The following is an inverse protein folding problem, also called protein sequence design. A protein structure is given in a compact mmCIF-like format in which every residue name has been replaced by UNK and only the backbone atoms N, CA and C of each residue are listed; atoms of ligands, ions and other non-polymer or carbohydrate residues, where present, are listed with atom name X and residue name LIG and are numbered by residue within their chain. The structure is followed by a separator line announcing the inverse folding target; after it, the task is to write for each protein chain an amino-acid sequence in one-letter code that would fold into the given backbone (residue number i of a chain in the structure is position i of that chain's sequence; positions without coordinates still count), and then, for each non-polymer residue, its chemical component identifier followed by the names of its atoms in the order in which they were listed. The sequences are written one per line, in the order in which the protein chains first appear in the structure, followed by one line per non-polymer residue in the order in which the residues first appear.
data_IF_831451755067
#
_entry.id   IF_831451755067
#
_cell.length_a   1.000
_cell.length_b   1.000
_cell.length_c   1.000
_cell.angle_alpha   90.00
_cell.angle_beta   90.00
_cell.angle_gamma   90.00
#
_symmetry.space_group_name_H-M   'P 1'
#
loop_
_entity.id
_entity.type
_entity.pdbx_description
1 polymer ?
#
# COMPACT_ATOMS: atom_id res chain seq x y z
N UNK A 1 60.01 -16.02 22.44
CA UNK A 1 59.19 -15.78 20.88
C UNK A 1 57.72 -15.54 21.83
N UNK A 2 56.98 -16.41 21.78
CA UNK A 2 55.51 -16.09 22.27
C UNK A 2 55.06 -15.38 23.16
N UNK A 3 55.97 -15.15 24.24
CA UNK A 3 56.23 -14.69 25.66
C UNK A 3 56.33 -12.97 24.91
N UNK A 4 57.04 -13.05 24.08
CA UNK A 4 57.53 -11.58 23.65
C UNK A 4 56.85 -10.76 22.20
N UNK A 5 55.75 -11.68 22.10
CA UNK A 5 54.92 -11.44 21.04
C UNK A 5 53.33 -11.09 21.62
N UNK A 6 53.27 -11.21 22.81
CA UNK A 6 52.23 -10.95 23.99
C UNK A 6 52.27 -9.89 24.24
N UNK A 7 53.92 -9.77 24.54
CA UNK A 7 54.40 -8.20 25.42
C UNK A 7 54.26 -7.32 24.03
N UNK A 8 54.42 -7.54 23.14
CA UNK A 8 54.36 -6.65 21.77
C UNK A 8 53.10 -5.67 21.42
N UNK A 9 51.70 -6.26 22.27
CA UNK A 9 50.75 -5.79 22.20
C UNK A 9 49.74 -6.03 20.53
N UNK A 10 50.91 -6.41 19.57
CA UNK A 10 50.81 -7.00 18.55
C UNK A 10 49.02 -8.03 18.52
N UNK A 11 48.62 -8.58 19.50
CA UNK A 11 47.64 -10.10 19.44
C UNK A 11 46.51 -9.04 19.44
N UNK A 12 46.59 -8.39 20.52
CA UNK A 12 45.34 -7.20 20.44
C UNK A 12 45.22 -6.37 19.57
N UNK A 13 45.97 -5.99 18.83
CA UNK A 13 45.90 -4.98 17.68
C UNK A 13 44.83 -6.08 16.49
N UNK A 14 45.25 -7.47 16.30
CA UNK A 14 44.52 -8.07 15.55
C UNK A 14 43.16 -8.42 16.14
N UNK A 15 43.03 -9.07 17.44
CA UNK A 15 41.81 -9.28 18.01
C UNK A 15 40.86 -8.25 17.71
N UNK A 16 40.83 -6.72 18.08
CA UNK A 16 40.06 -5.55 17.98
C UNK A 16 40.05 -5.61 16.08
N UNK A 17 40.95 -5.81 14.90
CA UNK A 17 40.51 -5.81 13.83
C UNK A 17 39.73 -6.97 13.78
N UNK A 18 39.73 -8.14 14.01
CA UNK A 18 38.82 -9.47 13.65
C UNK A 18 37.99 -8.53 14.10
N UNK A 19 37.90 -8.11 15.66
CA UNK A 19 36.08 -7.98 16.27
C UNK A 19 35.61 -7.05 15.33
N UNK A 20 35.98 -5.66 14.92
CA UNK A 20 35.56 -4.79 13.86
C UNK A 20 35.03 -5.35 12.98
N UNK A 21 35.85 -6.43 12.30
CA UNK A 21 35.91 -6.99 10.73
C UNK A 21 34.27 -7.72 11.27
N UNK A 22 34.06 -8.62 12.01
CA UNK A 22 33.07 -9.63 12.45
C UNK A 22 32.00 -8.57 12.57
N UNK A 23 31.90 -7.30 13.37
CA UNK A 23 30.94 -6.67 13.63
C UNK A 23 30.23 -5.71 12.49
N UNK A 24 31.49 -5.60 11.59
CA UNK A 24 30.98 -4.54 9.91
C UNK A 24 30.16 -6.45 9.48
N UNK A 25 30.72 -7.40 9.09
CA UNK A 25 30.07 -8.44 8.59
C UNK A 25 28.68 -7.95 9.50
N UNK A 26 28.68 -8.38 10.56
CA UNK A 26 27.09 -8.42 11.07
C UNK A 26 26.36 -7.35 11.07
N UNK A 27 26.55 -6.16 10.96
CA UNK A 27 25.67 -5.17 10.45
C UNK A 27 25.18 -5.31 9.10
N UNK A 28 26.42 -5.21 7.92
CA UNK A 28 26.07 -5.45 6.56
C UNK A 28 25.11 -7.16 6.65
N UNK A 29 25.28 -7.89 7.35
CA UNK A 29 24.22 -9.45 7.24
C UNK A 29 23.18 -8.78 7.77
N UNK A 30 22.89 -8.13 8.22
CA UNK A 30 21.56 -7.63 8.71
C UNK A 30 20.75 -6.67 8.33
N UNK A 31 21.12 -5.94 7.55
CA UNK A 31 20.68 -4.94 6.80
C UNK A 31 20.45 -5.71 5.85
N UNK A 32 21.17 -6.43 4.84
CA UNK A 32 21.26 -7.01 3.57
C UNK A 32 19.50 -8.41 4.23
N UNK A 33 19.90 -8.50 5.16
CA UNK A 33 18.47 -9.60 5.65
C UNK A 33 17.04 -8.57 6.12
N UNK A 34 17.19 -7.81 6.54
CA UNK A 34 16.35 -6.68 5.92
C UNK A 34 15.51 -6.41 4.88
N UNK A 35 16.77 -6.28 4.32
CA UNK A 35 16.09 -5.70 2.76
C UNK A 35 15.88 -6.74 1.68
N UNK A 36 16.28 -8.13 1.80
CA UNK A 36 15.71 -9.24 1.38
C UNK A 36 14.27 -9.43 1.80
N UNK A 37 14.19 -9.31 3.08
CA UNK A 37 12.90 -9.25 4.17
C UNK A 37 11.66 -8.72 3.52
N UNK A 38 11.98 -7.53 3.22
CA UNK A 38 11.28 -6.20 2.73
C UNK A 38 11.09 -5.88 1.35
N UNK A 39 12.23 -6.64 0.39
CA UNK A 39 12.17 -6.58 -1.30
C UNK A 39 10.99 -7.42 -1.94
N UNK A 40 10.73 -8.48 -1.35
CA UNK A 40 9.38 -9.59 -1.33
C UNK A 40 8.31 -8.49 -1.70
N UNK A 41 8.25 -7.58 -0.62
CA UNK A 41 6.78 -6.86 -0.68
C UNK A 41 6.43 -6.18 -1.91
N UNK A 42 7.30 -5.58 -2.92
CA UNK A 42 7.10 -5.26 -3.97
C UNK A 42 6.93 -6.10 -5.36
N UNK A 43 6.85 -7.52 -5.36
CA UNK A 43 6.84 -8.29 -6.16
C UNK A 43 5.05 -8.21 -6.51
N UNK A 44 4.45 -8.39 -7.67
CA UNK A 44 3.64 -8.68 -8.19
C UNK A 44 2.62 -9.81 -8.19
N UNK A 45 2.77 -10.52 -7.10
CA UNK A 45 2.49 -11.75 -6.50
C UNK A 45 1.20 -12.39 -7.84
N UNK A 46 1.18 -13.34 -7.74
CA UNK A 46 -0.08 -13.98 -8.97
C UNK A 46 -1.21 -14.00 -7.80
N UNK A 47 -2.54 -14.70 -7.98
CA UNK A 47 -3.77 -13.99 -7.68
C UNK A 47 -4.19 -15.74 -7.65
N UNK A 48 -4.77 -16.29 -6.52
CA UNK A 48 -4.96 -17.69 -6.58
C UNK A 48 -6.58 -17.51 -6.69
N UNK A 49 -7.30 -18.25 -7.00
CA UNK A 49 -9.01 -18.75 -6.80
C UNK A 49 -8.76 -20.32 -6.26
N UNK A 50 -9.50 -20.01 -5.24
CA UNK A 50 -9.67 -21.63 -4.15
C UNK A 50 -11.41 -22.27 -4.67
N UNK A 51 -11.48 -22.99 -4.82
CA UNK A 51 -12.62 -24.04 -4.23
C UNK A 51 -12.54 -24.61 -3.53
N UNK A 52 -13.15 -24.13 -2.32
CA UNK A 52 -12.71 -24.29 -0.78
C UNK A 52 -14.17 -25.03 0.18
N UNK A 53 -14.00 -26.01 0.85
CA UNK A 53 -15.16 -26.69 1.34
C UNK A 53 -14.93 -26.53 2.84
N UNK A 54 -15.93 -25.38 3.75
CA UNK A 54 -15.44 -26.00 5.24
C UNK A 54 -16.93 -26.17 5.63
N UNK A 55 -16.80 -27.36 5.70
CA UNK A 55 -18.26 -28.26 6.77
C UNK A 55 -18.89 -28.43 5.48
N UNK A 56 -20.09 -27.92 5.38
CA UNK A 56 -21.16 -28.61 4.28
C UNK A 56 -21.01 -27.34 3.52
N UNK A 57 -20.44 -26.24 3.91
CA UNK A 57 -20.60 -24.73 3.00
C UNK A 57 -19.50 -24.90 2.27
N UNK A 58 -18.99 -24.65 0.92
CA UNK A 58 -19.08 -24.02 -0.75
C UNK A 58 -18.76 -23.32 -0.49
N UNK A 59 -17.46 -22.29 -1.14
CA UNK A 59 -16.98 -21.04 -1.33
C UNK A 59 -16.01 -20.81 -2.56
N UNK A 60 -15.87 -20.07 -2.76
CA UNK A 60 -14.88 -18.86 -3.75
C UNK A 60 -13.90 -18.23 -3.06
N UNK A 61 -12.40 -18.56 -3.04
CA UNK A 61 -11.74 -17.37 -2.14
C UNK A 61 -10.45 -17.24 -3.21
N UNK A 62 -10.67 -15.87 -3.31
CA UNK A 62 -9.93 -15.36 -4.10
C UNK A 62 -8.58 -14.27 -3.61
N UNK A 63 -7.13 -14.63 -3.80
CA UNK A 63 -5.84 -13.61 -2.70
C UNK A 63 -4.58 -14.63 -3.44
N UNK A 64 -4.05 -13.74 -2.51
CA UNK A 64 -2.51 -13.68 -2.91
C UNK A 64 -2.16 -14.86 -1.97
N UNK A 65 -1.43 -15.92 -2.07
CA UNK A 65 -1.15 -16.87 -1.68
C UNK A 65 0.37 -16.05 -0.64
N UNK A 66 0.12 -16.26 0.35
CA UNK A 66 1.46 -14.92 1.48
C UNK A 66 2.09 -15.97 2.24
N UNK A 67 1.79 -17.12 3.04
CA UNK A 67 2.72 -17.66 3.48
C UNK A 67 2.08 -19.44 3.69
N UNK A 68 2.81 -20.54 3.95
CA UNK A 68 2.07 -21.96 4.13
C UNK A 68 2.55 -22.44 5.55
N UNK A 69 2.44 -22.65 6.34
CA UNK A 69 2.34 -23.36 8.10
C UNK A 69 2.05 -24.83 7.43
N UNK A 70 2.87 -25.84 8.53
CA UNK A 70 2.89 -27.14 8.00
C UNK A 70 3.31 -27.77 9.95
N UNK A 71 2.19 -28.34 10.54
CA UNK A 71 2.17 -28.80 11.47
C UNK A 71 1.87 -30.69 11.53
N UNK A 72 2.31 -31.12 12.19
CA UNK A 72 2.34 -32.62 12.53
C UNK A 72 0.77 -33.04 12.89
N UNK A 73 0.47 -34.28 12.85
CA UNK A 73 -0.98 -34.99 12.90
C UNK A 73 -1.17 -34.39 14.52
N UNK A 74 -0.28 -34.94 15.33
CA UNK A 74 -0.80 -34.82 16.84
C UNK A 74 -0.79 -33.19 17.79
N UNK A 75 -0.01 -32.42 16.88
CA UNK A 75 0.01 -30.75 17.45
C UNK A 75 -1.62 -30.22 16.67
N UNK A 76 -1.87 -31.04 15.42
CA UNK A 76 -3.02 -30.53 14.98
C UNK A 76 -3.76 -31.08 15.95
N UNK A 77 -4.37 -32.11 15.84
CA UNK A 77 -5.69 -32.83 16.99
C UNK A 77 -5.44 -31.77 17.95
N UNK A 78 -4.26 -31.76 18.85
CA UNK A 78 -4.28 -30.52 20.12
C UNK A 78 -4.68 -29.54 20.03
N UNK A 79 -4.50 -28.89 18.90
CA UNK A 79 -5.47 -27.42 18.93
C UNK A 79 -6.43 -27.62 18.22
N UNK A 80 -7.03 -28.69 17.63
CA UNK A 80 -8.89 -29.29 17.99
C UNK A 80 -8.90 -29.38 16.30
N UNK A 81 -7.79 -29.15 15.38
CA UNK A 81 -8.54 -29.54 13.79
C UNK A 81 -8.49 -30.84 13.35
N UNK A 82 -9.26 -31.36 12.42
CA UNK A 82 -9.76 -32.27 12.04
C UNK A 82 -9.06 -32.62 11.23
N UNK A 83 -8.48 -34.03 10.84
CA UNK A 83 -7.31 -34.55 9.96
C UNK A 83 -8.28 -35.56 8.86
N UNK A 84 -8.08 -35.14 8.01
CA UNK A 84 -8.75 -36.00 6.69
C UNK A 84 -7.27 -37.54 6.91
N UNK A 85 -8.46 -38.94 6.63
CA UNK A 85 -8.11 -40.12 7.09
C UNK A 85 -6.43 -40.22 6.11
N UNK A 86 -5.40 -40.39 6.30
CA UNK A 86 -4.25 -40.76 5.79
C UNK A 86 -3.32 -39.95 4.94
N UNK A 87 -3.37 -38.46 5.82
CA UNK A 87 -2.93 -37.48 6.10
C UNK A 87 -1.40 -37.53 7.13
N UNK A 88 -0.22 -37.10 6.59
CA UNK A 88 1.01 -37.18 8.55
C UNK A 88 1.24 -35.83 8.46
N UNK A 89 0.84 -34.91 7.86
CA UNK A 89 0.73 -33.16 8.40
C UNK A 89 -1.07 -32.63 8.22
N UNK A 90 -0.53 -31.37 8.72
CA UNK A 90 -1.87 -30.33 8.18
C UNK A 90 -0.99 -29.43 7.48
N UNK A 91 -1.49 -28.80 6.33
CA UNK A 91 -0.83 -27.97 5.80
C UNK A 91 -1.90 -26.85 5.73
N UNK A 92 -1.84 -25.43 6.40
CA UNK A 92 -2.48 -24.34 6.63
C UNK A 92 -1.83 -23.37 5.53
N UNK A 93 -2.68 -22.48 4.50
CA UNK A 93 -2.21 -21.67 3.56
C UNK A 93 -3.14 -20.76 4.30
N UNK A 94 -1.95 -19.32 4.07
CA UNK A 94 -2.18 -17.95 4.60
C UNK A 94 -2.55 -16.87 3.31
N UNK A 95 -4.00 -17.07 3.06
CA UNK A 95 -4.33 -16.21 1.96
C UNK A 95 -4.14 -14.65 1.99
N UNK A 96 -4.10 -13.71 1.23
CA UNK A 96 -4.47 -12.38 1.81
C UNK A 96 -5.37 -12.22 0.54
N UNK A 97 -6.87 -11.81 0.69
CA UNK A 97 -8.11 -11.91 0.31
C UNK A 97 -8.17 -10.28 0.34
N UNK A 98 -7.84 -9.28 1.16
CA UNK A 98 -7.73 -8.25 0.82
C UNK A 98 -9.90 -7.62 1.04
N UNK A 99 -10.34 -7.44 0.08
CA UNK A 99 -11.69 -6.81 0.66
C UNK A 99 -12.41 -6.24 1.61
N UNK A 100 -11.33 -5.50 2.67
CA UNK A 100 -11.76 -5.27 4.09
C UNK A 100 -13.06 -4.77 4.25
N UNK A 101 -13.83 -4.23 3.22
CA UNK A 101 -15.17 -3.14 2.96
C UNK A 101 -16.09 -4.15 3.14
N UNK A 102 -15.72 -5.44 2.89
CA UNK A 102 -17.13 -6.86 2.58
C UNK A 102 -16.60 -7.62 4.05
N UNK A 103 -15.20 -7.94 4.21
CA UNK A 103 -15.05 -9.27 4.60
C UNK A 103 -14.87 -8.69 6.51
N UNK A 104 -14.31 -7.52 6.69
CA UNK A 104 -13.55 -6.86 7.92
C UNK A 104 -12.04 -7.58 7.97
N UNK A 105 -11.56 -8.76 7.01
CA UNK A 105 -10.06 -8.68 7.54
C UNK A 105 -9.25 -8.88 5.99
N UNK A 106 -8.17 -8.63 5.72
CA UNK A 106 -7.46 -8.58 4.56
C UNK A 106 -6.81 -10.15 4.38
N UNK A 107 -6.91 -11.01 5.24
CA UNK A 107 -5.89 -12.40 5.51
C UNK A 107 -6.91 -13.44 6.24
N UNK A 108 -6.74 -14.48 5.47
CA UNK A 108 -7.49 -15.67 5.70
C UNK A 108 -6.37 -16.91 6.25
N UNK A 109 -6.44 -17.27 6.82
CA UNK A 109 -6.46 -19.76 6.64
C UNK A 109 -7.04 -19.91 6.63
N UNK A 110 -6.24 -20.79 5.35
CA UNK A 110 -7.04 -22.00 4.99
C UNK A 110 -6.26 -23.51 4.72
N UNK A 111 -7.05 -24.67 5.25
CA UNK A 111 -6.54 -25.77 5.24
C UNK A 111 -6.63 -26.59 3.52
N UNK A 112 -4.76 -26.60 3.29
CA UNK A 112 -5.20 -27.20 2.08
C UNK A 112 -5.98 -28.44 1.65
N UNK A 113 -5.72 -29.14 2.60
CA UNK A 113 -6.91 -30.88 2.70
C UNK A 113 -8.30 -30.47 2.57
N UNK A 114 -8.74 -28.77 2.27
CA UNK A 114 -10.06 -28.49 2.21
C UNK A 114 -10.68 -28.13 0.85
N UNK A 115 -9.40 -27.46 -0.06
CA UNK A 115 -9.19 -27.28 -1.11
C UNK A 115 -9.84 -28.07 -2.34
N UNK A 116 -11.12 -28.04 -2.92
CA UNK A 116 -11.16 -28.65 -3.50
C UNK A 116 -10.78 -28.51 -4.90
N UNK A 117 -10.53 -27.25 -5.47
CA UNK A 117 -9.43 -27.09 -6.52
C UNK A 117 -8.97 -25.82 -6.57
N UNK A 118 -7.37 -25.16 -7.30
CA UNK A 118 -6.95 -24.27 -7.42
C UNK A 118 -7.12 -23.61 -8.92
N UNK A 119 -6.95 -22.81 -9.42
CA UNK A 119 -6.48 -21.91 -10.42
C UNK A 119 -6.15 -20.27 -10.14
N UNK A 120 -5.04 -19.75 -11.23
CA UNK A 120 -5.07 -18.77 -11.53
C UNK A 120 -5.33 -17.87 -12.87
N UNK A 121 -6.72 -17.37 -12.84
CA UNK A 121 -6.84 -16.82 -13.82
C UNK A 121 -6.36 -15.79 -14.36
N UNK A 122 -6.60 -15.34 -15.83
CA UNK A 122 -5.79 -14.26 -16.02
C UNK A 122 -6.49 -12.70 -16.24
N UNK A 123 -8.37 -12.92 -15.83
CA UNK A 123 -9.21 -11.87 -15.68
C UNK A 123 -8.97 -11.43 -14.13
N UNK A 124 -7.99 -12.19 -13.42
CA UNK A 124 -8.51 -11.40 -12.55
C UNK A 124 -7.17 -10.16 -12.02
N UNK A 125 -8.15 -8.99 -11.35
CA UNK A 125 -7.75 -7.52 -11.32
C UNK A 125 -7.26 -7.48 -9.91
N UNK A 126 -6.06 -7.25 -8.90
CA UNK A 126 -6.16 -6.64 -8.14
C UNK A 126 -5.56 -5.10 -7.71
N UNK A 127 -6.56 -4.26 -7.41
CA UNK A 127 -6.69 -3.20 -6.99
C UNK A 127 -5.83 -2.83 -5.45
N UNK A 128 -5.00 -1.81 -5.46
CA UNK A 128 -4.67 -0.98 -4.27
C UNK A 128 -5.33 -0.01 -4.25
N UNK A 129 -5.66 0.20 -3.15
CA UNK A 129 -6.96 1.19 -2.53
C UNK A 129 -5.96 1.72 -2.35
N UNK A 130 -6.32 3.33 -1.61
CA UNK A 130 -5.57 4.50 -0.45
C UNK A 130 -6.44 3.92 0.82
N UNK A 131 -7.79 3.55 1.05
CA UNK A 131 -8.53 2.90 1.94
C UNK A 131 -8.70 1.55 1.47
N UNK A 132 -8.87 0.88 2.79
CA UNK A 132 -9.74 -0.46 2.93
C UNK A 132 -8.70 -1.60 1.98
N UNK A 133 -7.45 -1.24 1.70
CA UNK A 133 -6.95 -2.64 1.61
C UNK A 133 -6.87 -2.71 0.19
N UNK A 134 -6.06 -3.67 -0.55
CA UNK A 134 -5.97 -4.25 -1.67
C UNK A 134 -7.86 -4.85 -2.48
N UNK A 135 -8.11 -4.59 -3.17
CA UNK A 135 -9.60 -5.43 -3.42
C UNK A 135 -8.92 -6.61 -5.14
N UNK A 136 -9.41 -7.91 -4.46
CA UNK A 136 -9.13 -8.86 -5.37
C UNK A 136 -10.47 -9.07 -6.13
N UNK A 137 -10.72 -8.98 -7.09
CA UNK A 137 -11.85 -10.04 -8.33
C UNK A 137 -11.52 -9.39 -9.61
N UNK A 138 -12.92 -9.34 -10.25
CA UNK A 138 -12.85 -9.21 -11.35
C UNK A 138 -13.66 -7.63 -12.13
N UNK A 139 -13.32 -7.47 -12.91
CA UNK A 139 -13.40 -5.80 -13.78
C UNK A 139 -14.94 -6.55 -14.36
N UNK A 140 -15.95 -5.51 -14.14
CA UNK A 140 -17.24 -5.76 -14.93
C UNK A 140 -16.81 -4.74 -15.92
N UNK A 141 -17.04 -3.37 -15.28
CA UNK A 141 -17.01 -2.07 -16.11
C UNK A 141 -16.78 -0.87 -15.82
N UNK A 142 -16.66 0.21 -16.68
CA UNK A 142 -15.91 1.56 -16.27
C UNK A 142 -17.26 2.15 -16.67
N UNK A 143 -16.93 3.10 -15.31
CA UNK A 143 -18.49 4.22 -15.46
C UNK A 143 -17.42 5.75 -15.56
N UNK A 144 -18.41 6.82 -16.29
CA UNK A 144 -17.84 8.18 -16.27
C UNK A 144 -19.44 8.86 -15.55
N UNK A 145 -19.41 9.77 -14.49
CA UNK A 145 -21.01 10.68 -13.77
C UNK A 145 -21.43 9.37 -14.15
N UNK A 146 -21.66 8.39 -13.37
CA UNK A 146 -22.52 7.18 -12.70
C UNK A 146 -23.00 6.18 -14.27
N UNK A 147 -22.57 6.64 -15.26
CA UNK A 147 -22.91 6.19 -16.89
C UNK A 147 -21.74 5.22 -16.98
N UNK A 148 -22.11 3.75 -17.77
CA UNK A 148 -21.26 3.02 -17.88
C UNK A 148 -20.61 3.17 -19.51
N UNK A 149 -19.48 3.43 -19.73
CA UNK A 149 -19.00 3.85 -21.02
C UNK A 149 -17.78 2.53 -21.86
N UNK A 150 -17.23 1.64 -20.45
CA UNK A 150 -17.08 0.43 -21.13
C UNK A 150 -17.22 -0.95 -20.01
N UNK A 151 -17.40 -2.08 -20.67
CA UNK A 151 -17.76 -3.44 -20.14
C UNK A 151 -16.73 -4.39 -20.38
N UNK A 152 -16.85 -5.54 -20.08
CA UNK A 152 -16.19 -7.05 -19.94
C UNK A 152 -14.57 -6.52 -20.27
N UNK A 153 -14.41 -7.34 -21.50
CA UNK A 153 -12.89 -6.59 -22.62
C UNK A 153 -12.47 -5.90 -22.65
N UNK A 154 -13.61 -4.46 -22.61
CA UNK A 154 -12.90 -3.37 -23.54
C UNK A 154 -13.06 -2.66 -22.25
N UNK A 155 -13.18 -2.65 -20.78
CA UNK A 155 -13.56 -2.12 -19.58
C UNK A 155 -11.75 -2.53 -19.40
N UNK A 156 -10.91 -3.21 -19.86
CA UNK A 156 -9.56 -2.59 -19.17
C UNK A 156 -8.83 -1.80 -19.42
N UNK A 157 -8.88 -1.30 -20.99
CA UNK A 157 -8.08 -0.65 -21.75
C UNK A 157 -8.72 0.96 -20.70
N UNK A 158 -9.71 0.86 -21.09
CA UNK A 158 -10.56 1.90 -20.94
C UNK A 158 -9.85 2.37 -19.31
N UNK A 159 -10.14 1.51 -17.87
CA UNK A 159 -9.77 1.37 -16.64
C UNK A 159 -8.84 2.07 -16.52
N UNK A 160 -7.37 1.49 -17.27
CA UNK A 160 -6.00 2.07 -16.86
C UNK A 160 -6.01 3.75 -17.21
N UNK A 161 -6.60 4.17 -18.74
CA UNK A 161 -6.39 5.44 -18.91
C UNK A 161 -7.05 6.13 -18.06
N UNK A 162 -8.24 6.20 -17.41
CA UNK A 162 -8.95 6.55 -16.69
C UNK A 162 -8.16 6.46 -14.89
N UNK A 163 -7.57 5.67 -14.53
CA UNK A 163 -7.06 5.76 -13.46
C UNK A 163 -5.35 6.46 -13.59
N UNK A 164 -4.76 6.53 -14.81
CA UNK A 164 -3.33 7.52 -15.25
C UNK A 164 -4.21 9.02 -15.18
N UNK A 165 -5.12 9.47 -15.87
CA UNK A 165 -6.01 10.72 -15.51
C UNK A 165 -6.48 11.18 -13.83
N UNK A 166 -6.84 10.24 -13.09
CA UNK A 166 -7.09 10.34 -11.70
C UNK A 166 -6.21 10.58 -11.21
N UNK A 167 -5.11 9.95 -10.96
CA UNK A 167 -3.53 9.91 -10.48
C UNK A 167 -2.65 11.32 -10.86
N UNK A 168 -3.04 11.74 -12.04
CA UNK A 168 -2.56 13.16 -12.36
C UNK A 168 -3.54 14.01 -11.55
N UNK A 169 -4.98 14.03 -11.36
CA UNK A 169 -5.64 15.19 -10.58
C UNK A 169 -5.32 14.87 -9.11
N UNK A 170 -4.64 13.95 -8.55
CA UNK A 170 -4.85 13.49 -7.16
C UNK A 170 -3.13 14.11 -6.69
N UNK A 171 -2.20 13.71 -7.58
CA UNK A 171 -1.07 14.56 -7.36
C UNK A 171 -1.23 16.10 -7.39
N UNK A 172 -1.85 16.74 -8.36
CA UNK A 172 -2.52 18.20 -8.54
C UNK A 172 -2.73 18.86 -7.04
N UNK A 173 -4.21 17.83 -6.53
CA UNK A 173 -4.56 18.18 -5.11
C UNK A 173 -3.37 18.02 -3.89
N UNK A 174 -2.97 17.06 -3.81
CA UNK A 174 -1.86 16.94 -2.90
C UNK A 174 -0.85 18.12 -3.29
N UNK A 175 -0.23 18.46 -4.01
CA UNK A 175 0.28 19.25 -4.63
C UNK A 175 -0.35 20.97 -3.93
N UNK A 176 -1.04 21.37 -4.75
CA UNK A 176 -1.86 22.06 -3.80
C UNK A 176 -2.10 22.50 -2.12
N UNK A 177 -2.21 20.94 -1.56
CA UNK A 177 -2.85 21.70 -0.44
C UNK A 177 -1.25 21.06 0.73
N UNK A 178 -0.68 20.23 0.05
CA UNK A 178 1.34 20.38 1.14
C UNK A 178 1.84 21.35 0.86
N UNK A 179 1.76 22.17 -0.30
CA UNK A 179 2.79 22.91 -1.43
C UNK A 179 2.45 24.49 -1.06
N UNK A 180 1.08 24.58 -1.67
CA UNK A 180 0.54 25.99 -1.49
C UNK A 180 0.20 26.42 -0.49
N UNK A 181 -1.21 25.55 -0.21
CA UNK A 181 -1.52 26.14 1.15
C UNK A 181 -0.85 26.02 2.48
N UNK A 182 -0.41 24.63 2.14
CA UNK A 182 1.03 24.34 3.56
C UNK A 182 1.67 26.15 3.55
N UNK A 183 2.37 26.71 2.11
CA UNK A 183 3.22 27.66 2.43
C UNK A 183 2.02 28.99 3.59
N UNK A 184 0.85 28.90 2.63
CA UNK A 184 0.15 30.32 3.32
C UNK A 184 -0.20 29.96 4.61
N UNK A 185 -0.03 28.61 5.20
CA UNK A 185 -0.70 28.09 6.95
C UNK A 185 0.51 28.75 7.61
N UNK A 186 1.48 28.54 6.68
CA UNK A 186 3.26 28.99 7.29
C UNK A 186 3.61 30.02 7.54
N UNK A 187 2.74 31.11 6.65
CA UNK A 187 2.85 32.41 6.66
C UNK A 187 1.89 33.58 7.51
N UNK A 188 0.52 32.30 7.29
CA UNK A 188 -0.18 32.91 8.66
C UNK A 188 0.07 32.56 10.18
N UNK A 189 0.76 31.64 10.05
CA UNK A 189 1.37 31.55 11.42
C UNK A 189 2.46 32.48 12.05
N UNK A 190 3.65 32.40 10.89
CA UNK A 190 4.56 33.48 11.33
C UNK A 190 4.06 34.95 11.49
N UNK A 191 2.74 35.47 11.11
CA UNK A 191 2.26 37.05 11.29
C UNK A 191 2.06 36.75 12.54
N UNK A 192 1.30 35.62 12.71
CA UNK A 192 0.73 35.27 14.68
C UNK A 192 1.76 35.50 15.20
N UNK A 193 2.65 34.91 14.89
CA UNK A 193 4.08 35.10 16.14
C UNK A 193 5.04 36.23 15.72
N UNK A 194 4.22 36.93 14.71
CA UNK A 194 4.82 38.43 14.46
C UNK A 194 4.22 39.62 15.38
N UNK A 195 2.80 38.65 15.36
CA UNK A 195 1.64 40.28 16.22
C UNK A 195 2.37 39.55 17.75
N UNK A 196 2.28 38.74 17.99
CA UNK A 196 2.56 37.89 19.44
C UNK A 196 3.66 38.45 20.16
N UNK A 197 5.12 38.85 19.19
CA UNK A 197 6.07 39.49 20.02
C UNK A 197 6.14 40.52 19.73
N UNK A 198 5.49 41.35 19.26
CA UNK A 198 4.81 42.94 19.17
C UNK A 198 4.35 43.29 20.05
N UNK A 199 3.00 42.07 20.85
CA UNK A 199 2.31 42.59 21.45
C UNK A 199 2.79 42.61 23.24
N UNK A 200 4.38 41.80 22.87
CA UNK A 200 4.73 41.51 24.10
C UNK A 200 6.28 42.61 24.52
N UNK A 201 6.41 42.83 23.18
CA UNK A 201 7.46 44.14 23.50
C UNK A 201 6.86 45.46 23.10
N UNK A 202 5.29 45.43 24.03
CA UNK A 202 4.59 46.94 23.38
C UNK A 202 4.95 47.64 22.43
N UNK A 203 4.98 47.18 21.56
CA UNK A 203 5.48 47.81 19.76
C UNK A 203 3.83 47.50 19.19
N UNK A 204 3.34 47.29 19.80
CA UNK A 204 1.63 46.71 18.69
C UNK A 204 0.88 48.01 18.59
N UNK A 205 1.28 48.82 17.67
CA UNK A 205 1.00 50.10 17.17
C UNK A 205 -0.26 49.94 16.40
N UNK A 206 -1.24 50.85 15.85
CA UNK A 206 -1.89 51.03 14.77
C UNK A 206 -1.71 50.78 13.77
N UNK A 207 -0.29 51.02 12.87
CA UNK A 207 0.65 51.34 11.79
C UNK A 207 1.07 49.31 11.98
N UNK A 208 1.43 48.89 12.84
CA UNK A 208 1.47 47.94 12.86
C UNK A 208 0.47 46.55 13.06
N UNK A 209 -0.59 46.98 13.49
CA UNK A 209 -2.12 46.37 13.63
C UNK A 209 -2.50 46.21 11.60
N UNK A 210 -2.53 47.54 11.08
CA UNK A 210 -2.81 47.77 9.56
C UNK A 210 -1.59 46.57 8.42
N UNK A 211 -0.31 46.77 8.86
CA UNK A 211 0.44 46.14 8.26
C UNK A 211 0.26 44.61 8.12
N UNK A 212 -0.48 43.98 9.45
CA UNK A 212 -0.26 42.52 9.46
C UNK A 212 -1.79 42.17 8.78
N UNK A 213 -3.00 42.78 8.72
CA UNK A 213 -3.98 43.30 8.36
C UNK A 213 -4.44 43.18 7.15
N UNK A 214 -2.85 43.51 6.29
CA UNK A 214 -2.56 44.19 4.85
C UNK A 214 -1.97 42.65 4.13
N UNK A 215 -1.12 42.32 5.18
CA UNK A 215 -0.60 40.74 4.51
C UNK A 215 -1.69 39.62 4.96
N UNK A 216 -2.51 39.47 5.68
CA UNK A 216 -3.23 38.64 6.35
C UNK A 216 -4.07 38.50 5.03
N UNK A 217 -5.00 39.81 4.57
CA UNK A 217 -6.20 39.91 3.23
C UNK A 217 -5.45 39.50 2.21
N UNK A 218 -4.24 39.79 1.65
CA UNK A 218 -3.34 39.21 0.49
C UNK A 218 -3.06 37.66 0.76
N UNK A 219 -2.95 36.85 1.83
CA UNK A 219 -2.64 35.57 1.84
C UNK A 219 -3.98 35.14 2.43
N UNK A 220 -5.10 35.71 2.51
CA UNK A 220 -6.48 35.13 2.58
C UNK A 220 -7.35 35.40 1.10
N UNK A 221 -6.28 35.60 0.34
CA UNK A 221 -7.13 35.96 -0.85
C UNK A 221 -6.53 34.93 -1.99
N UNK A 222 -5.16 34.60 -1.72
CA UNK A 222 -4.78 33.60 -2.55
C UNK A 222 -5.01 32.08 -2.27
N UNK A 223 -5.24 31.83 -0.79
CA UNK A 223 -6.13 31.10 -0.15
C UNK A 223 -7.37 30.55 -0.85
N UNK A 224 -8.36 31.69 -1.12
CA UNK A 224 -9.66 31.05 -1.64
C UNK A 224 -9.70 30.88 -3.46
N UNK A 225 -8.21 31.71 -3.62
CA UNK A 225 -7.87 31.13 -5.46
C UNK A 225 -7.74 29.90 -4.97
N UNK A 226 -6.44 29.18 -4.72
CA UNK A 226 -6.81 27.85 -4.12
C UNK A 226 -7.45 26.83 -3.87
N UNK A 227 -8.48 27.45 -2.90
CA UNK A 227 -10.33 26.65 -2.95
C UNK A 227 -11.01 26.56 -4.15
N UNK A 228 -11.37 27.44 -5.04
CA UNK A 228 -11.35 27.07 -5.95
C UNK A 228 -10.93 26.15 -6.86
N UNK A 229 -9.86 26.45 -6.65
CA UNK A 229 -8.84 25.18 -7.85
C UNK A 229 -9.25 23.63 -6.96
N UNK A 230 -9.17 23.79 -6.09
CA UNK A 230 -9.06 22.17 -5.02
C UNK A 230 -10.93 22.06 -5.75
N UNK A 231 -11.83 22.63 -5.58
CA UNK A 231 -13.30 22.63 -5.53
C UNK A 231 -12.86 21.82 -6.97
N UNK A 232 -12.43 22.07 -8.24
CA UNK A 232 -13.07 21.75 -9.71
C UNK A 232 -12.24 20.27 -9.87
N UNK A 233 -11.02 20.13 -9.06
CA UNK A 233 -10.28 19.07 -9.27
C UNK A 233 -10.79 17.86 -8.65
N UNK A 234 -11.29 18.34 -7.13
CA UNK A 234 -12.30 17.37 -6.77
C UNK A 234 -14.07 16.78 -7.42
N UNK A 235 -13.93 18.07 -7.92
CA UNK A 235 -15.04 17.74 -9.13
C UNK A 235 -14.83 16.93 -10.31
N UNK A 236 -13.74 16.74 -10.76
CA UNK A 236 -13.23 15.83 -11.83
C UNK A 236 -12.73 14.68 -11.24
N UNK A 237 -11.87 14.60 -10.50
CA UNK A 237 -11.64 13.09 -9.72
C UNK A 237 -12.62 11.90 -9.46
N UNK A 238 -13.79 12.85 -9.03
CA UNK A 238 -15.04 12.21 -8.89
C UNK A 238 -15.85 11.75 -9.69
N UNK A 239 -15.23 11.80 -11.38
CA UNK A 239 -16.46 11.78 -12.22
C UNK A 239 -16.58 10.30 -12.75
N UNK A 240 -15.13 9.46 -12.38
CA UNK A 240 -15.11 7.93 -13.11
C UNK A 240 -14.71 7.53 -11.73
N UNK A 241 -15.29 5.94 -11.99
CA UNK A 241 -15.60 4.72 -11.09
C UNK A 241 -15.14 3.51 -11.80
N UNK A 242 -14.99 2.22 -11.74
CA UNK A 242 -15.06 1.02 -11.77
C UNK A 242 -16.06 -0.01 -11.19
N UNK A 243 -16.72 -0.72 -11.29
CA UNK A 243 -17.64 -1.96 -11.29
C UNK A 243 -16.42 -3.09 -11.19
N UNK A 244 -16.48 -3.92 -9.76
CA UNK A 244 -16.07 -4.82 -9.40
C UNK A 244 -16.72 -5.83 -9.14
N UNK A 245 -16.32 -7.24 -9.08
CA UNK A 245 -17.19 -8.59 -8.81
C UNK A 245 -16.11 -8.94 -7.53
N UNK A 246 -16.50 -9.19 -6.86
CA UNK A 246 -15.22 -9.63 -5.78
C UNK A 246 -16.11 -11.74 -5.84
N UNK A 247 -15.07 -12.57 -4.85
CA UNK A 247 -14.83 -13.73 -4.94
C UNK A 247 -16.53 -14.31 -4.07
N UNK A 248 -17.37 -13.50 -3.30
CA UNK A 248 -18.74 -14.00 -3.24
C UNK A 248 -19.85 -13.85 -4.07
N UNK A 249 -19.19 -12.80 -5.06
CA UNK A 249 -20.33 -12.74 -6.44
C UNK A 249 -20.98 -10.86 -6.31
N UNK A 250 -20.96 -10.31 -4.92
CA UNK A 250 -21.02 -8.98 -4.94
C UNK A 250 -20.12 -8.24 -5.98
N UNK A 251 -20.84 -7.10 -6.43
CA UNK A 251 -20.43 -6.17 -7.40
C UNK A 251 -20.51 -4.94 -5.94
N UNK A 252 -18.83 -4.35 -5.99
CA UNK A 252 -18.58 -3.35 -5.85
C UNK A 252 -18.17 -2.01 -6.81
N UNK A 253 -18.80 -1.04 -6.56
CA UNK A 253 -18.31 0.45 -7.04
C UNK A 253 -17.30 0.64 -6.58
N UNK A 254 -16.02 0.84 -7.43
CA UNK A 254 -14.88 1.80 -6.53
C UNK A 254 -14.57 3.13 -7.22
N UNK A 255 -14.81 4.41 -6.40
CA UNK A 255 -14.23 5.18 -7.05
C UNK A 255 -13.10 5.42 -7.37
N UNK A 256 -12.70 6.01 -8.64
CA UNK A 256 -10.97 6.26 -9.23
C UNK A 256 -10.25 7.01 -8.58
N UNK A 257 -11.27 8.20 -7.76
CA UNK A 257 -10.29 8.73 -6.60
C UNK A 257 -9.73 8.30 -5.60
N UNK A 258 -9.92 6.94 -4.94
CA UNK A 258 -9.75 5.86 -4.21
C UNK A 258 -8.03 5.18 -4.87
N UNK A 259 -8.48 4.75 -5.94
CA UNK A 259 -7.83 3.85 -6.69
C UNK A 259 -5.91 4.41 -6.53
N UNK A 260 -4.92 3.28 -6.19
CA UNK A 260 -3.84 3.76 -5.84
C UNK A 260 -3.20 2.92 -7.74
N UNK A 261 -3.30 1.52 -7.67
CA UNK A 261 -3.04 1.19 -9.30
C UNK A 261 -3.72 0.29 -9.40
N UNK A 262 -4.17 -0.70 -10.58
CA UNK A 262 -4.71 -1.65 -10.47
C UNK A 262 -3.61 -2.32 -11.54
N UNK A 263 -3.91 -3.92 -11.37
CA UNK A 263 -2.89 -4.72 -12.06
C UNK A 263 -3.65 -6.23 -12.65
N UNK A 264 -3.02 -6.76 -13.21
CA UNK A 264 -3.55 -8.53 -13.75
C UNK A 264 -2.57 -9.06 -13.76
N UNK A 265 -2.18 -9.63 -12.29
CA UNK A 265 -0.71 -10.53 -12.15
C UNK A 265 -0.55 -11.61 -13.21
N UNK A 266 -1.83 -12.43 -13.11
CA UNK A 266 -1.43 -13.47 -13.07
C UNK A 266 -1.73 -13.25 -15.18
N UNK A 267 -1.93 -12.60 -15.43
CA UNK A 267 -1.50 -12.46 -17.09
C UNK A 267 -0.29 -10.99 -17.69
N UNK A 268 0.49 -11.22 -16.60
CA UNK A 268 1.97 -10.82 -16.50
C UNK A 268 3.01 -11.59 -17.01
N UNK A 269 3.89 -11.58 -17.73
CA UNK A 269 4.96 -12.24 -17.70
C UNK A 269 5.89 -11.74 -16.80
N UNK A 270 7.20 -12.44 -16.34
CA UNK A 270 8.49 -12.40 -16.01
C UNK A 270 9.00 -10.24 -15.89
N UNK A 271 9.02 -10.06 -17.33
CA UNK A 271 9.46 -8.93 -17.54
C UNK A 271 8.87 -7.27 -17.05
N UNK A 272 7.46 -7.56 -17.15
CA UNK A 272 6.14 -6.84 -16.85
C UNK A 272 6.38 -6.97 -15.48
N UNK A 273 6.01 -7.72 -14.51
CA UNK A 273 6.70 -8.26 -13.42
C UNK A 273 7.81 -7.31 -12.61
N UNK A 274 8.75 -7.52 -13.36
CA UNK A 274 10.15 -7.11 -13.02
C UNK A 274 9.90 -5.25 -13.21
N UNK A 275 9.31 -5.07 -14.08
CA UNK A 275 8.96 -3.32 -14.67
C UNK A 275 7.91 -3.01 -13.62
N UNK A 276 6.77 -3.97 -13.23
CA UNK A 276 6.06 -3.25 -11.90
C UNK A 276 6.66 -2.91 -10.61
N UNK A 277 7.60 -4.26 -10.56
CA UNK A 277 8.36 -4.13 -9.38
C UNK A 277 9.43 -2.83 -8.81
N UNK A 278 9.98 -1.79 -10.30
CA UNK A 278 10.79 -1.25 -9.97
C UNK A 278 9.74 -0.03 -10.08
N UNK A 279 8.97 -0.06 -10.21
CA UNK A 279 7.68 0.79 -10.43
C UNK A 279 7.14 1.22 -8.56
N UNK A 280 6.98 0.24 -8.40
CA UNK A 280 6.51 0.37 -6.60
C UNK A 280 7.55 0.69 -5.81
N UNK A 281 8.70 -0.02 -6.63
CA UNK A 281 9.98 0.52 -5.22
C UNK A 281 10.36 1.33 -5.32
N UNK A 282 10.47 2.55 -6.51
CA UNK A 282 10.45 3.86 -6.32
C UNK A 282 9.55 4.90 -5.65
N UNK A 283 8.57 4.66 -6.14
CA UNK A 283 7.25 4.96 -5.46
C UNK A 283 7.15 5.14 -3.95
N UNK A 284 7.88 3.58 -3.28
CA UNK A 284 8.17 3.65 -1.62
C UNK A 284 8.83 5.02 -1.30
N UNK A 285 10.09 4.89 -1.85
CA UNK A 285 11.46 5.43 -1.37
C UNK A 285 11.03 6.66 -1.70
#
# INVERSE_FOLDING_TARGET
MIKDWFKSGAPWVWLNAAAVSISIILVVGLLLLVAVRGLGHFWPADVVEYSYQDGDSKEILIGELVDTSVMSVEMAKESGYKIKKGEDTLVQLLLKTGNRDLTGMDFRWIQQQNVLSQSEPDGIIAIERREWGNFYGRLLSVKENGKVIATDEKAWPVVLERIEQALEIYDEIEYLQKKEIGAINYSLESLRLEQKSKELKGKWTEQAKQAVATEKAELDKEYQGYQVQLAKLYQSIRRDSLVAQASNGTELEIPLESVVQILRPNSMNVFEKTLQYGHKFVAFV
#
